data_IF_383477748390
#
_entry.id   IF_383477748390
#
_cell.length_a   1.000
_cell.length_b   1.000
_cell.length_c   1.000
_cell.angle_alpha   90.00
_cell.angle_beta   90.00
_cell.angle_gamma   90.00
#
_symmetry.space_group_name_H-M   'P 1'
#
loop_
_entity.id
_entity.type
_entity.pdbx_description
1 polymer ?
#
# COMPACT_ATOMS: atom_id res chain seq x y z
N UNK A 1 -6.08 -15.33 -16.33
CA UNK A 1 -4.69 -15.54 -15.95
C UNK A 1 -4.70 -16.73 -15.00
N UNK A 2 -3.79 -17.76 -15.28
CA UNK A 2 -3.27 -19.01 -14.16
C UNK A 2 -2.62 -18.33 -13.05
N UNK A 3 -2.93 -18.81 -11.54
CA UNK A 3 -2.32 -18.26 -10.33
C UNK A 3 -0.63 -18.30 -10.15
N UNK A 4 -0.37 -19.63 -11.12
CA UNK A 4 0.93 -19.83 -10.94
C UNK A 4 2.11 -19.03 -12.12
N UNK A 5 1.23 -18.86 -13.17
CA UNK A 5 1.87 -18.16 -14.07
C UNK A 5 1.72 -16.77 -13.47
N UNK A 6 1.01 -15.99 -12.82
CA UNK A 6 1.02 -14.77 -12.55
C UNK A 6 1.95 -14.71 -11.52
N UNK A 7 2.93 -15.59 -10.45
CA UNK A 7 3.44 -15.66 -9.80
C UNK A 7 5.12 -15.59 -10.20
N UNK A 8 4.74 -16.54 -11.80
CA UNK A 8 6.14 -16.47 -12.48
C UNK A 8 6.13 -15.47 -13.06
N UNK A 9 5.37 -14.41 -13.53
CA UNK A 9 5.19 -13.21 -14.27
C UNK A 9 5.69 -12.01 -12.83
N UNK A 10 5.17 -12.02 -11.77
CA UNK A 10 5.76 -11.22 -10.35
C UNK A 10 6.98 -11.55 -9.79
N UNK A 11 7.34 -12.49 -10.20
CA UNK A 11 8.45 -12.60 -9.84
C UNK A 11 10.16 -12.18 -10.53
N UNK A 12 9.69 -12.19 -11.76
CA UNK A 12 10.66 -11.72 -13.36
C UNK A 12 10.24 -10.21 -12.88
N UNK A 13 9.34 -9.57 -12.96
CA UNK A 13 9.17 -7.95 -12.18
C UNK A 13 9.62 -7.60 -11.03
N UNK A 14 9.81 -8.86 -10.35
CA UNK A 14 10.64 -8.10 -8.90
C UNK A 14 12.39 -8.31 -9.57
N UNK A 15 12.57 -9.20 -9.88
CA UNK A 15 14.16 -9.15 -10.30
C UNK A 15 14.74 -8.21 -11.18
N UNK A 16 13.30 -6.99 -12.25
CA UNK A 16 14.09 -6.41 -13.28
C UNK A 16 14.04 -5.29 -12.25
N UNK A 17 13.23 -5.20 -11.15
CA UNK A 17 13.37 -3.70 -10.20
C UNK A 17 14.63 -4.06 -9.13
N UNK A 18 15.22 -4.97 -9.21
CA UNK A 18 16.30 -5.45 -8.15
C UNK A 18 15.85 -6.27 -7.08
N UNK A 19 14.91 -6.76 -6.84
CA UNK A 19 14.14 -7.36 -5.61
C UNK A 19 14.81 -8.93 -5.65
N UNK A 20 15.08 -9.28 -5.03
CA UNK A 20 15.59 -10.97 -4.91
C UNK A 20 14.61 -11.86 -4.14
N UNK A 21 13.76 -12.61 -4.89
CA UNK A 21 12.47 -13.15 -4.11
C UNK A 21 13.10 -14.43 -3.30
N UNK A 22 13.34 -14.64 -2.58
CA UNK A 22 13.64 -16.07 -1.85
C UNK A 22 12.42 -16.84 -1.06
N UNK A 23 12.13 -17.71 -1.82
CA UNK A 23 11.10 -18.91 -0.81
C UNK A 23 12.03 -19.93 0.12
N UNK A 24 11.28 -19.35 1.64
CA UNK A 24 11.82 -20.24 2.62
C UNK A 24 10.82 -20.68 3.17
N UNK A 25 11.00 -21.70 4.34
CA UNK A 25 10.17 -22.52 5.27
C UNK A 25 10.31 -21.46 6.14
N UNK A 26 9.16 -20.43 6.58
CA UNK A 26 8.97 -19.83 8.10
C UNK A 26 8.73 -20.48 9.16
N UNK A 27 9.28 -20.65 9.95
CA UNK A 27 9.30 -21.59 11.34
C UNK A 27 7.83 -20.62 11.98
N UNK A 28 7.19 -21.46 12.31
CA UNK A 28 5.76 -20.96 13.08
C UNK A 28 6.03 -21.03 14.94
N UNK A 29 6.69 -21.83 14.94
CA UNK A 29 7.28 -21.70 16.67
C UNK A 29 8.45 -20.50 17.21
N UNK A 30 8.19 -20.62 18.15
CA UNK A 30 8.95 -18.97 18.72
C UNK A 30 8.69 -18.02 18.30
N UNK A 31 9.50 -17.56 17.29
CA UNK A 31 9.05 -16.41 16.63
C UNK A 31 7.92 -16.18 15.83
N UNK A 32 7.20 -15.27 15.67
CA UNK A 32 5.88 -15.10 14.33
C UNK A 32 6.60 -14.78 13.49
N UNK A 33 7.15 -15.09 12.66
CA UNK A 33 7.87 -14.85 10.94
C UNK A 33 6.58 -14.68 9.86
N UNK A 34 6.07 -13.84 9.43
CA UNK A 34 5.74 -13.36 8.46
C UNK A 34 6.29 -12.79 7.11
N UNK A 35 6.28 -13.00 5.93
CA UNK A 35 6.48 -13.44 4.67
C UNK A 35 6.63 -11.50 4.51
N UNK A 36 7.33 -11.00 3.64
CA UNK A 36 7.71 -9.38 3.48
C UNK A 36 9.07 -9.03 3.02
N UNK A 37 9.12 -7.84 2.59
CA UNK A 37 10.21 -7.26 2.01
C UNK A 37 11.52 -6.82 3.37
N UNK A 38 12.21 -6.88 2.71
CA UNK A 38 13.83 -6.81 3.57
C UNK A 38 14.42 -6.15 3.07
N UNK A 39 15.58 -5.15 3.78
CA UNK A 39 17.20 -4.52 2.79
C UNK A 39 18.15 -5.06 3.56
N UNK A 40 18.86 -5.94 2.57
CA UNK A 40 19.85 -6.72 3.38
C UNK A 40 21.02 -5.81 2.51
N UNK A 41 22.33 -5.27 3.47
CA UNK A 41 23.29 -4.28 2.44
C UNK A 41 23.03 -3.71 1.25
N UNK A 42 22.07 -2.86 1.79
CA UNK A 42 21.72 -2.17 0.47
C UNK A 42 20.53 -3.26 -0.85
N UNK A 43 20.46 -3.98 -0.89
CA UNK A 43 19.44 -4.88 -1.84
C UNK A 43 18.58 -5.21 -1.43
N UNK A 44 17.17 -5.28 -1.93
CA UNK A 44 16.37 -5.32 -1.79
C UNK A 44 15.99 -7.19 -1.98
N UNK A 45 15.39 -7.73 -0.84
CA UNK A 45 15.49 -9.06 -0.54
C UNK A 45 13.75 -9.34 -0.13
N UNK A 46 12.83 -9.51 -0.93
CA UNK A 46 11.49 -10.25 -0.53
C UNK A 46 11.78 -11.81 0.06
N UNK A 47 11.18 -12.10 1.12
CA UNK A 47 11.15 -13.53 1.90
C UNK A 47 9.55 -14.04 1.79
N UNK A 48 9.39 -14.97 1.35
CA UNK A 48 8.49 -15.14 1.00
C UNK A 48 8.30 -16.84 1.52
N UNK A 49 7.28 -17.02 2.44
CA UNK A 49 6.51 -18.19 2.88
C UNK A 49 6.53 -19.49 1.95
N UNK A 50 7.09 -20.81 1.28
CA UNK A 50 7.23 -21.74 0.92
C UNK A 50 5.77 -22.18 1.28
N UNK A 51 5.19 -22.49 2.66
CA UNK A 51 4.17 -23.16 2.69
C UNK A 51 3.12 -22.47 2.71
N UNK A 52 3.08 -21.19 1.97
CA UNK A 52 1.97 -20.64 1.83
C UNK A 52 1.13 -20.84 0.36
N UNK A 53 -0.53 -20.59 0.16
CA UNK A 53 -1.01 -20.64 -0.92
C UNK A 53 -0.77 -19.92 -1.80
N UNK A 54 -0.70 -19.90 -3.60
CA UNK A 54 0.41 -19.39 -4.34
C UNK A 54 -0.53 -18.39 -4.50
N UNK A 55 -2.11 -18.44 -4.22
CA UNK A 55 -3.14 -16.73 -4.07
C UNK A 55 -2.87 -15.83 -3.15
N UNK A 56 -2.40 -16.56 -1.97
CA UNK A 56 -1.88 -15.70 -0.69
C UNK A 56 -0.44 -15.24 -1.05
N UNK A 57 0.54 -15.89 -2.22
CA UNK A 57 1.75 -15.55 -2.48
C UNK A 57 1.54 -14.06 -3.23
N UNK A 58 0.52 -14.62 -4.20
CA UNK A 58 0.77 -13.00 -5.52
C UNK A 58 -0.17 -12.24 -4.63
N UNK A 59 -0.66 -12.28 -3.57
CA UNK A 59 -1.50 -10.83 -3.15
C UNK A 59 -0.08 -10.04 -2.15
N UNK A 60 0.70 -10.95 -1.95
CA UNK A 60 2.12 -10.20 -0.98
C UNK A 60 2.39 -9.14 -2.22
N UNK A 61 2.92 -10.36 -3.08
CA UNK A 61 4.33 -9.87 -4.31
C UNK A 61 3.52 -8.69 -4.56
N UNK A 62 1.91 -8.75 -5.05
CA UNK A 62 1.23 -7.29 -6.32
C UNK A 62 1.32 -6.03 -5.06
N UNK A 63 0.98 -6.69 -3.95
CA UNK A 63 0.95 -5.41 -2.64
C UNK A 63 2.24 -5.12 -2.59
N UNK A 64 3.58 -5.61 -2.42
CA UNK A 64 4.94 -4.92 -2.10
C UNK A 64 5.31 -4.39 -3.45
N UNK A 65 5.09 -4.98 -4.40
CA UNK A 65 5.52 -4.11 -5.77
C UNK A 65 4.65 -3.20 -6.52
N UNK A 66 3.09 -3.34 -5.90
CA UNK A 66 2.88 -1.92 -6.11
C UNK A 66 2.99 -0.38 -5.28
N UNK A 67 4.27 -0.68 -4.55
CA UNK A 67 4.57 0.31 -3.83
C UNK A 67 5.69 0.99 -4.56
N UNK A 68 6.24 -0.12 -5.29
CA UNK A 68 7.23 0.20 -5.97
C UNK A 68 7.72 1.26 -7.11
N UNK A 69 7.80 1.82 -7.38
CA UNK A 69 8.53 2.66 -8.92
C UNK A 69 8.79 1.44 -10.16
N UNK A 70 7.63 1.19 -11.03
CA UNK A 70 7.69 0.53 -12.37
C UNK A 70 7.30 1.35 -13.81
N UNK A 71 7.39 2.66 -13.61
CA UNK A 71 7.11 3.08 -14.54
C UNK A 71 8.47 3.16 -15.73
N UNK A 72 9.68 3.05 -15.16
CA UNK A 72 10.61 2.68 -16.00
C UNK A 72 10.91 1.62 -16.81
N UNK A 73 10.02 0.23 -16.46
CA UNK A 73 10.41 -0.58 -16.76
C UNK A 73 9.31 -0.97 -17.36
N UNK A 74 9.52 -2.49 -18.64
CA UNK A 74 8.32 -2.84 -19.32
C UNK A 74 7.58 -4.06 -18.61
N UNK A 75 6.93 -3.61 -17.86
CA UNK A 75 5.72 -4.69 -17.14
C UNK A 75 4.49 -5.12 -18.08
N UNK A 76 4.22 -6.61 -18.50
CA UNK A 76 3.43 -6.94 -18.73
C UNK A 76 1.68 -6.12 -18.82
N UNK A 77 0.94 -5.77 -19.59
CA UNK A 77 -0.51 -5.28 -19.32
C UNK A 77 -1.30 -5.81 -18.52
N UNK A 78 -1.67 -6.71 -18.26
CA UNK A 78 -2.19 -7.53 -17.35
C UNK A 78 -2.06 -7.49 -15.76
N UNK A 79 -0.55 -7.42 -16.27
CA UNK A 79 0.34 -7.55 -14.75
C UNK A 79 -0.45 -6.32 -14.31
N UNK A 80 -0.05 -5.26 -14.71
CA UNK A 80 0.02 -3.25 -14.88
C UNK A 80 -1.44 -3.61 -14.00
N UNK A 81 -2.49 -3.54 -14.75
CA UNK A 81 -3.68 -3.30 -14.28
C UNK A 81 -3.60 -4.02 -12.98
N UNK A 82 -3.49 -5.39 -12.50
CA UNK A 82 -3.41 -5.69 -11.24
C UNK A 82 -2.58 -5.26 -10.08
N UNK A 83 -1.76 -4.49 -10.30
CA UNK A 83 -0.88 -3.73 -9.28
C UNK A 83 -1.69 -2.73 -9.02
N UNK A 84 -2.36 -1.68 -10.09
CA UNK A 84 -3.19 -0.47 -10.49
C UNK A 84 -4.30 -0.79 -9.30
N UNK A 85 -4.98 -1.76 -9.77
CA UNK A 85 -6.15 -2.06 -8.99
C UNK A 85 -5.96 -2.27 -7.50
N UNK A 86 -4.94 -2.78 -6.55
CA UNK A 86 -4.17 -2.70 -5.63
C UNK A 86 -3.82 -1.29 -4.55
N UNK A 87 -3.50 -0.63 -6.02
CA UNK A 87 -3.19 0.90 -5.71
C UNK A 87 -4.62 1.77 -5.16
N UNK A 88 -5.55 1.32 -5.94
CA UNK A 88 -7.08 1.68 -5.65
C UNK A 88 -7.60 1.38 -4.53
N UNK A 89 -7.84 0.19 -4.10
CA UNK A 89 -7.71 -0.75 -2.68
C UNK A 89 -7.55 0.26 -1.70
N UNK A 90 -6.12 0.33 -1.68
CA UNK A 90 -5.42 1.18 -0.45
C UNK A 90 -5.51 2.32 -0.50
N UNK A 91 -6.25 2.80 -1.24
CA UNK A 91 -6.18 4.62 -1.79
C UNK A 91 -8.01 4.59 -0.91
N UNK A 92 -8.36 3.86 -0.38
CA UNK A 92 -10.11 3.79 -0.04
C UNK A 92 -10.27 3.63 1.43
N UNK A 93 -9.06 3.28 2.38
CA UNK A 93 -9.20 3.25 3.39
C UNK A 93 -10.09 4.55 4.19
N UNK A 94 -10.82 4.84 4.77
CA UNK A 94 -11.46 6.37 5.43
C UNK A 94 -11.08 6.10 6.49
N UNK A 95 -10.30 7.00 6.79
CA UNK A 95 -9.89 7.51 8.01
C UNK A 95 -10.76 6.63 8.69
N UNK A 96 -9.72 5.84 10.17
CA UNK A 96 -10.54 5.38 11.16
C UNK A 96 -10.39 7.26 11.90
N UNK A 97 -11.71 7.98 12.39
CA UNK A 97 -11.65 8.39 13.37
C UNK A 97 -11.35 7.89 14.95
N UNK A 98 -10.73 7.74 15.47
CA UNK A 98 -10.48 7.37 16.98
C UNK A 98 -11.45 8.42 17.46
N UNK A 99 -12.84 8.88 18.13
CA UNK A 99 -13.15 9.50 18.99
C UNK A 99 -13.10 8.69 19.83
N UNK A 100 -11.90 9.76 20.64
CA UNK A 100 -11.45 9.52 22.64
C UNK A 100 -10.04 10.02 22.68
N UNK A 101 -9.67 11.51 22.69
CA UNK A 101 -8.55 11.52 23.07
C UNK A 101 -8.84 13.40 23.34
N UNK A 102 -9.90 13.79 24.49
CA UNK A 102 -9.24 15.22 25.20
C UNK A 102 -8.78 16.28 24.70
N UNK A 103 -8.88 16.78 24.46
CA UNK A 103 -8.63 18.69 24.81
C UNK A 103 -7.49 19.44 24.35
N UNK A 104 -7.54 20.57 23.68
CA UNK A 104 -6.63 21.58 24.16
C UNK A 104 -7.08 22.25 25.03
N UNK A 105 -6.97 22.50 26.41
CA UNK A 105 -7.03 23.91 27.25
C UNK A 105 -6.22 24.53 26.51
N UNK A 106 -6.09 25.87 26.10
CA UNK A 106 -5.91 27.11 26.24
C UNK A 106 -7.25 28.22 25.99
N UNK A 107 -7.14 28.66 27.10
CA UNK A 107 -7.94 30.23 27.40
C UNK A 107 -7.05 31.32 26.62
N UNK A 108 -7.32 32.32 25.84
CA UNK A 108 -7.30 33.71 26.19
C UNK A 108 -8.67 34.47 25.61
N UNK A 109 -8.77 35.03 25.82
CA UNK A 109 -9.92 35.75 25.73
C UNK A 109 -9.80 36.91 24.95
N UNK A 110 -11.32 37.58 24.63
CA UNK A 110 -11.45 38.90 24.44
C UNK A 110 -10.91 39.81 22.93
N UNK A 111 -11.54 40.47 21.98
CA UNK A 111 -12.76 40.11 22.43
C UNK A 111 -13.35 40.96 20.79
N UNK A 112 -14.75 41.41 20.85
CA UNK A 112 -15.59 42.46 20.17
C UNK A 112 -15.76 42.38 18.95
N UNK A 113 -16.82 42.62 18.31
CA UNK A 113 -18.00 43.28 18.06
C UNK A 113 -18.12 43.17 16.15
N UNK A 114 -19.02 42.42 15.39
CA UNK A 114 -19.83 43.56 14.74
C UNK A 114 -19.57 43.64 13.46
N UNK A 115 -19.88 42.94 12.04
CA UNK A 115 -21.49 42.97 11.61
C UNK A 115 -21.45 42.34 10.68
N UNK A 116 -22.97 42.16 10.27
CA UNK A 116 -23.77 42.55 8.89
C UNK A 116 -23.32 42.05 7.90
N UNK A 117 -23.78 40.94 7.19
CA UNK A 117 -24.86 40.79 6.00
C UNK A 117 -24.77 40.96 4.60
N UNK A 118 -25.39 40.12 4.01
CA UNK A 118 -25.87 40.41 2.52
C UNK A 118 -24.53 40.31 1.23
N UNK A 119 -25.00 39.30 0.87
CA UNK A 119 -24.91 38.74 -0.47
C UNK A 119 -24.43 37.71 -1.31
N UNK A 120 -25.43 36.90 -1.48
CA UNK A 120 -25.61 36.59 -2.57
C UNK A 120 -26.55 36.82 -3.42
N UNK A 121 -26.95 37.04 -4.55
CA UNK A 121 -26.48 35.33 -5.60
C UNK A 121 -25.74 35.86 -6.95
N UNK A 122 -25.58 35.15 -7.78
CA UNK A 122 -26.51 34.34 -9.25
C UNK A 122 -25.59 33.90 -10.08
N UNK A 123 -25.68 32.65 -10.74
CA UNK A 123 -26.39 31.97 -11.33
C UNK A 123 -26.48 32.36 -12.55
N UNK A 124 -26.29 31.24 -13.68
CA UNK A 124 -26.28 30.92 -14.89
C UNK A 124 -26.51 32.40 -16.38
N UNK A 125 -25.31 31.32 -17.05
CA UNK A 125 -25.31 30.65 -17.99
C UNK A 125 -24.04 29.86 -19.19
#
# INVERSE_FOLDING_TARGET
MKPEQLYQNLKELAEKLGIRVSEQILPTIGVKVTSGLCKVRGEYLFIMDKKMPVHRKNKLLVSCLSQMHHEDIYVLPAVREILASEKQEQRQTPYVTNPGSDAPGNQNAMSRTTWSSSFLPVRER
#
